data_IF_275749940411
#
_entry.id   IF_275749940411
#
_cell.length_a   1.000
_cell.length_b   1.000
_cell.length_c   1.000
_cell.angle_alpha   90.00
_cell.angle_beta   90.00
_cell.angle_gamma   90.00
#
_symmetry.space_group_name_H-M   'P 1'
#
loop_
_entity.id
_entity.type
_entity.pdbx_description
1 polymer ?
#
# COMPACT_ATOMS: atom_id res chain seq x y z
N UNK A 1 15.97 22.84 0.93
CA UNK A 1 15.56 21.93 0.62
C UNK A 1 16.47 20.84 2.21
N UNK A 2 15.14 21.31 3.72
CA UNK A 2 16.02 20.85 4.54
C UNK A 2 15.67 19.28 4.92
N UNK A 3 14.99 18.70 4.46
CA UNK A 3 13.96 17.42 4.89
C UNK A 3 14.76 15.99 3.39
N UNK A 4 16.06 16.46 3.21
CA UNK A 4 16.23 15.24 2.26
C UNK A 4 16.97 14.09 2.53
N UNK A 5 17.19 13.95 3.93
CA UNK A 5 17.73 13.43 4.76
C UNK A 5 16.72 12.50 4.64
N UNK A 6 15.45 12.61 5.58
CA UNK A 6 14.12 12.25 6.26
C UNK A 6 13.64 11.46 5.18
N UNK A 7 13.93 12.17 3.84
CA UNK A 7 12.78 11.35 2.35
C UNK A 7 13.83 10.32 1.67
N UNK A 8 15.30 10.11 2.00
CA UNK A 8 16.17 8.94 2.05
C UNK A 8 16.05 8.17 2.76
N UNK A 9 16.19 8.32 4.13
CA UNK A 9 15.94 7.45 5.31
C UNK A 9 14.68 6.53 5.08
N UNK A 10 14.28 7.65 5.34
CA UNK A 10 12.06 6.95 4.64
C UNK A 10 12.31 5.84 3.73
N UNK A 11 12.64 6.50 2.48
CA UNK A 11 12.80 5.22 1.40
C UNK A 11 13.73 4.21 1.27
N UNK A 12 14.95 3.94 2.18
CA UNK A 12 15.29 2.55 2.62
C UNK A 12 14.39 2.23 3.83
N UNK A 13 14.17 2.36 4.12
CA UNK A 13 13.05 1.73 5.15
C UNK A 13 12.14 1.51 4.37
N UNK A 14 11.41 2.08 3.87
CA UNK A 14 9.45 1.49 2.93
C UNK A 14 10.27 0.39 1.29
N UNK A 15 11.85 0.50 1.24
CA UNK A 15 11.84 -0.46 0.61
C UNK A 15 12.20 -1.91 0.94
N UNK A 16 12.02 -1.87 2.21
CA UNK A 16 11.97 -3.27 2.78
C UNK A 16 10.84 -4.17 2.63
N UNK A 17 10.83 -5.10 1.41
CA UNK A 17 9.51 -5.87 0.81
C UNK A 17 9.15 -7.05 1.98
N UNK A 18 8.36 -7.13 2.93
CA UNK A 18 7.97 -7.28 3.80
C UNK A 18 6.89 -8.73 2.98
N UNK A 19 6.22 -8.24 2.18
CA UNK A 19 5.46 -8.82 1.21
C UNK A 19 5.91 -10.02 0.48
N UNK A 20 7.11 -9.92 -0.01
CA UNK A 20 8.22 -10.47 -0.40
C UNK A 20 9.05 -11.72 0.27
N UNK A 21 9.36 -10.91 1.41
CA UNK A 21 10.38 -11.66 2.01
C UNK A 21 9.46 -13.00 3.01
N UNK A 22 7.81 -12.65 3.35
CA UNK A 22 7.09 -13.49 4.10
C UNK A 22 6.49 -14.78 3.29
N UNK A 23 6.04 -14.37 1.73
CA UNK A 23 5.61 -14.88 1.25
C UNK A 23 7.19 -16.04 0.55
N UNK A 24 8.10 -15.52 -0.09
CA UNK A 24 8.92 -16.09 -0.32
C UNK A 24 9.37 -17.30 1.06
N UNK A 25 9.55 -17.08 2.43
CA UNK A 25 9.84 -17.71 3.32
C UNK A 25 8.90 -18.99 3.37
N UNK A 26 7.74 -18.55 3.85
CA UNK A 26 6.26 -19.10 4.07
C UNK A 26 6.24 -20.49 2.91
N UNK A 27 6.59 -19.80 1.66
CA UNK A 27 6.02 -20.69 0.21
C UNK A 27 6.95 -20.80 -0.77
N UNK A 28 8.02 -20.11 -1.04
CA UNK A 28 8.86 -21.08 -1.76
C UNK A 28 8.54 -19.47 -3.15
N UNK A 29 7.85 -18.76 -2.93
CA UNK A 29 7.24 -18.15 -3.99
C UNK A 29 7.96 -16.95 -4.22
N UNK A 30 8.29 -16.37 -5.51
CA UNK A 30 8.50 -15.00 -6.08
C UNK A 30 7.72 -14.20 -6.07
N UNK A 31 6.60 -13.38 -4.95
CA UNK A 31 5.56 -12.65 -5.07
C UNK A 31 5.42 -11.46 -6.13
N UNK A 32 6.63 -10.96 -6.57
CA UNK A 32 6.66 -10.07 -7.77
C UNK A 32 6.49 -10.85 -9.52
N UNK A 33 6.64 -12.16 -9.46
CA UNK A 33 5.98 -13.22 -10.72
C UNK A 33 4.70 -13.86 -10.98
N UNK A 34 3.89 -13.85 -9.63
CA UNK A 34 3.00 -14.34 -9.33
C UNK A 34 1.69 -12.96 -9.01
N UNK A 35 0.53 -14.07 -9.60
CA UNK A 35 -0.78 -12.75 -9.16
C UNK A 35 -0.62 -11.41 -9.76
N UNK A 36 -0.76 -10.36 -9.02
CA UNK A 36 -1.04 -9.12 -9.78
C UNK A 36 0.32 -8.69 -9.86
N UNK A 37 1.31 -9.70 -9.46
CA UNK A 37 2.79 -8.75 -9.69
C UNK A 37 3.18 -7.56 -8.52
N UNK A 38 2.00 -7.26 -8.04
CA UNK A 38 2.21 -5.85 -6.87
C UNK A 38 2.73 -7.12 -5.56
N UNK A 39 3.26 -6.25 -4.87
CA UNK A 39 4.56 -6.61 -3.39
C UNK A 39 3.58 -6.02 -1.74
N UNK A 40 2.38 -6.33 -2.31
CA UNK A 40 1.70 -6.23 -1.00
C UNK A 40 0.11 -7.34 -0.52
N UNK A 41 -0.26 -6.26 0.62
CA UNK A 41 -1.01 -7.72 1.31
C UNK A 41 -2.19 -8.15 0.88
N UNK A 42 -2.73 -7.61 -0.32
CA UNK A 42 -3.87 -8.35 -1.11
C UNK A 42 -3.44 -8.94 -1.83
N UNK A 43 -2.24 -8.68 -2.52
CA UNK A 43 -1.55 -10.07 -3.36
C UNK A 43 -0.67 -11.34 -2.81
N UNK A 44 -0.30 -11.05 -1.59
CA UNK A 44 0.04 -11.98 -0.60
C UNK A 44 -1.16 -12.88 -0.61
N UNK A 45 -2.25 -12.35 0.22
CA UNK A 45 -3.72 -12.82 0.54
C UNK A 45 -4.27 -13.77 -0.77
N UNK A 46 -4.58 -13.26 -1.88
CA UNK A 46 -5.13 -13.87 -2.78
C UNK A 46 -4.06 -14.90 -3.43
N UNK A 47 -2.92 -14.86 -3.50
CA UNK A 47 -2.00 -15.74 -3.94
C UNK A 47 -1.74 -16.85 -3.09
N UNK A 48 -1.90 -16.78 -1.92
CA UNK A 48 -1.69 -17.65 -1.17
C UNK A 48 -2.94 -18.59 -0.26
N UNK A 49 -3.59 -17.97 -0.16
CA UNK A 49 -5.19 -18.02 0.47
C UNK A 49 -5.19 -17.86 2.18
N UNK A 50 -3.80 -17.40 2.50
CA UNK A 50 -3.59 -17.73 4.56
C UNK A 50 -3.79 -15.84 4.96
N UNK A 51 -5.06 -15.78 5.39
CA UNK A 51 -5.32 -14.87 6.27
C UNK A 51 -4.28 -13.96 6.47
N UNK A 52 -3.80 -15.20 7.84
CA UNK A 52 -2.85 -14.76 8.88
C UNK A 52 -1.19 -14.37 7.97
N UNK A 53 -0.91 -14.75 6.36
CA UNK A 53 0.07 -14.14 6.03
C UNK A 53 0.22 -12.65 4.98
N UNK A 54 -1.27 -12.73 5.04
CA UNK A 54 -1.48 -11.13 4.17
C UNK A 54 -1.90 -10.40 5.74
N UNK A 55 -2.67 -10.62 6.71
CA UNK A 55 -2.63 -9.86 8.33
C UNK A 55 -1.08 -9.30 8.13
N UNK A 56 -0.29 -10.35 8.30
CA UNK A 56 1.18 -9.96 8.69
C UNK A 56 1.96 -8.64 7.89
N UNK A 57 1.49 -9.23 6.49
CA UNK A 57 2.16 -8.41 5.69
C UNK A 57 1.72 -6.48 5.47
N UNK A 58 0.21 -6.88 5.72
CA UNK A 58 -0.42 -5.47 6.26
C UNK A 58 -0.17 -4.73 7.65
N UNK A 59 0.35 -5.41 8.82
CA UNK A 59 0.33 -4.99 9.56
C UNK A 59 2.16 -4.34 9.70
N UNK A 60 3.14 -5.22 9.11
CA UNK A 60 4.71 -4.40 8.98
C UNK A 60 4.51 -3.45 7.73
N UNK A 61 3.79 -3.05 7.12
CA UNK A 61 3.34 -2.46 6.02
C UNK A 61 2.89 -1.40 6.66
N UNK A 62 1.92 -1.27 7.67
CA UNK A 62 1.88 -0.68 8.44
C UNK A 62 2.58 0.57 9.07
N UNK A 63 3.36 -0.23 9.91
CA UNK A 63 4.45 -0.27 11.11
C UNK A 63 5.47 0.74 10.37
N UNK A 64 6.09 0.20 8.89
CA UNK A 64 7.29 1.21 8.71
C UNK A 64 6.47 1.83 8.15
N UNK A 65 4.87 2.37 8.06
CA UNK A 65 5.17 3.78 7.66
C UNK A 65 5.08 4.75 8.86
N UNK A 66 4.45 4.27 9.71
CA UNK A 66 4.33 4.93 11.29
C UNK A 66 6.26 5.24 11.95
N UNK A 67 7.20 4.29 11.72
CA UNK A 67 8.47 3.82 11.33
C UNK A 67 9.14 5.20 10.95
N UNK A 68 8.79 5.51 9.72
CA UNK A 68 9.05 6.18 8.87
C UNK A 68 8.84 7.86 9.23
N UNK A 69 7.65 7.71 9.84
CA UNK A 69 7.21 9.50 10.44
C UNK A 69 8.09 9.60 11.70
N UNK A 70 8.28 8.44 12.50
CA UNK A 70 9.10 8.32 13.65
C UNK A 70 10.43 8.97 13.59
N UNK A 71 11.17 8.08 12.58
CA UNK A 71 12.85 8.82 11.95
C UNK A 71 12.39 10.09 11.67
N UNK A 72 11.71 10.75 11.00
CA UNK A 72 10.63 12.44 10.32
C UNK A 72 11.23 13.26 11.74
N UNK A 73 10.57 12.59 13.05
CA UNK A 73 10.51 12.86 14.09
C UNK A 73 11.67 13.14 15.12
N UNK A 74 12.78 11.66 14.55
CA UNK A 74 13.95 11.62 15.86
C UNK A 74 14.85 12.63 14.76
N UNK A 75 14.96 13.12 13.87
CA UNK A 75 16.12 13.87 13.08
C UNK A 75 15.62 15.30 12.59
N UNK A 76 14.96 15.69 13.29
CA UNK A 76 14.22 17.15 12.85
C UNK A 76 12.95 17.54 14.18
N UNK A 77 12.88 17.04 15.39
CA UNK A 77 12.19 17.05 16.11
C UNK A 77 10.71 16.66 16.52
N UNK A 78 10.25 16.19 17.47
CA UNK A 78 8.97 15.50 17.92
C UNK A 78 7.53 15.94 17.07
N UNK A 79 7.03 14.89 16.77
CA UNK A 79 5.85 15.28 16.19
C UNK A 79 5.36 16.46 15.18
N UNK A 80 7.13 16.98 14.61
CA UNK A 80 6.93 17.79 13.26
C UNK A 80 6.08 17.18 12.21
N UNK A 81 5.52 17.79 11.96
CA UNK A 81 4.69 17.45 10.66
C UNK A 81 5.46 17.46 9.19
N UNK A 82 6.13 18.26 8.90
CA UNK A 82 6.87 18.54 7.89
C UNK A 82 7.84 17.41 7.83
N UNK A 83 8.92 17.13 8.49
CA UNK A 83 9.88 16.04 8.67
C UNK A 83 9.25 14.46 8.20
N UNK A 84 8.68 14.33 9.42
CA UNK A 84 7.75 13.47 9.06
C UNK A 84 7.09 12.98 7.94
N UNK A 85 6.24 14.10 7.49
CA UNK A 85 5.04 13.92 6.17
C UNK A 85 6.46 13.63 4.77
N UNK A 86 7.75 14.31 5.24
CA UNK A 86 9.00 13.59 4.39
C UNK A 86 9.63 12.52 4.05
N UNK A 87 9.62 12.49 5.52
CA UNK A 87 10.00 10.87 5.61
C UNK A 87 9.05 9.70 5.19
N UNK A 88 7.82 9.52 5.21
CA UNK A 88 6.60 9.29 4.97
C UNK A 88 6.28 8.96 3.54
N UNK A 89 6.60 9.91 2.78
CA UNK A 89 6.42 10.52 1.39
C UNK A 89 7.85 9.07 0.36
N UNK A 90 9.06 9.31 1.73
CA UNK A 90 10.27 8.54 0.75
C UNK A 90 9.71 6.96 0.85
N UNK A 91 8.90 6.38 2.34
CA UNK A 91 8.82 5.10 2.48
C UNK A 91 7.61 4.85 1.64
N UNK A 92 6.34 5.70 1.30
CA UNK A 92 5.64 4.85 -0.05
C UNK A 92 6.37 5.34 -1.49
N UNK A 93 7.59 5.79 -1.31
CA UNK A 93 7.86 6.16 -2.70
C UNK A 93 8.90 4.97 -2.97
N UNK A 94 9.88 3.90 -1.58
CA UNK A 94 10.66 2.90 -1.62
C UNK A 94 9.47 1.71 -1.31
N UNK A 95 8.74 1.84 -1.24
CA UNK A 95 7.50 0.90 -1.56
C UNK A 95 7.30 0.10 -2.69
N UNK A 96 7.24 1.47 -3.44
CA UNK A 96 5.95 1.42 -4.71
C UNK A 96 7.06 1.63 -5.79
N UNK A 97 8.35 1.72 -5.21
CA UNK A 97 8.96 1.28 -6.44
C UNK A 97 10.54 1.04 -5.75
N UNK A 98 9.96 -0.21 -5.31
CA UNK A 98 11.38 -1.39 -4.42
C UNK A 98 12.98 -1.57 -5.44
N UNK A 99 13.90 -0.50 -5.46
CA UNK A 99 14.84 -0.44 -6.25
C UNK A 99 15.31 -1.77 -5.65
N UNK A 100 15.44 -2.96 -4.88
CA UNK A 100 15.88 -3.96 -4.98
C UNK A 100 15.11 -5.33 -5.50
N UNK A 101 14.07 -5.11 -5.55
CA UNK A 101 12.94 -5.92 -6.20
C UNK A 101 12.83 -5.53 -7.86
N UNK A 102 13.14 -4.14 -7.91
CA UNK A 102 12.93 -3.92 -8.73
C UNK A 102 14.32 -3.85 -10.24
N UNK A 103 15.51 -4.39 -9.34
CA UNK A 103 16.92 -4.89 -10.00
C UNK A 103 16.81 -5.89 -10.38
N UNK A 104 16.03 -6.77 -9.68
CA UNK A 104 15.68 -8.33 -9.83
C UNK A 104 15.09 -8.42 -10.67
N UNK A 105 13.91 -8.10 -10.82
CA UNK A 105 12.55 -8.26 -11.71
C UNK A 105 12.89 -7.71 -12.79
N UNK A 106 14.24 -6.61 -13.47
CA UNK A 106 14.38 -6.43 -14.90
C UNK A 106 13.35 -4.79 -15.01
N UNK A 107 12.20 -4.83 -14.09
CA UNK A 107 11.57 -3.66 -14.48
C UNK A 107 11.09 -2.92 -13.26
N UNK A 108 10.31 -1.89 -13.24
CA UNK A 108 9.56 -1.14 -11.71
C UNK A 108 8.91 -1.95 -11.22
N UNK A 109 8.91 -2.81 -9.79
CA UNK A 109 7.99 -3.60 -9.14
C UNK A 109 8.02 -2.61 -7.84
N UNK A 110 6.95 -3.30 -6.81
CA UNK A 110 6.61 -2.93 -5.46
C UNK A 110 5.38 -3.03 -5.15
N UNK A 111 4.56 -2.34 -3.87
CA UNK A 111 3.22 -2.25 -3.98
C UNK A 111 2.68 -0.68 -4.13
N UNK A 112 1.34 -0.51 -3.58
CA UNK A 112 0.52 0.68 -3.72
C UNK A 112 0.74 1.33 -2.86
N UNK A 113 1.21 1.39 -2.00
CA UNK A 113 1.46 2.52 -0.57
C UNK A 113 0.00 2.60 0.25
N UNK A 114 -0.58 2.07 0.34
CA UNK A 114 -1.96 2.51 1.09
C UNK A 114 -1.77 2.50 2.40
N UNK A 115 -1.36 0.92 2.62
CA UNK A 115 -0.84 0.60 3.65
C UNK A 115 0.36 1.50 4.89
N UNK A 116 0.94 1.82 4.14
CA UNK A 116 2.43 2.32 4.59
C UNK A 116 2.18 4.06 4.54
N UNK A 117 1.34 4.65 3.47
CA UNK A 117 0.51 5.70 4.02
C UNK A 117 -0.43 5.68 5.36
N UNK A 118 -1.30 4.79 5.38
CA UNK A 118 -1.87 4.35 6.50
C UNK A 118 -1.51 4.39 8.13
N UNK A 119 0.01 3.93 8.11
CA UNK A 119 0.78 4.06 9.03
C UNK A 119 1.41 5.52 9.91
N UNK A 120 1.76 6.08 8.78
CA UNK A 120 2.32 7.21 8.76
C UNK A 120 1.52 8.68 9.17
N UNK A 121 -0.03 8.16 8.12
CA UNK A 121 -1.17 9.00 8.63
C UNK A 121 -1.30 8.95 10.00
N UNK A 122 -1.58 7.64 10.60
CA UNK A 122 -2.17 7.35 11.62
C UNK A 122 -1.37 8.41 12.64
N UNK A 123 -0.05 8.82 12.46
CA UNK A 123 0.60 9.40 13.51
C UNK A 123 0.59 11.16 13.03
N UNK A 124 0.75 11.53 11.72
CA UNK A 124 0.54 12.58 11.69
C UNK A 124 -0.67 13.21 11.77
N UNK A 125 -1.65 12.47 11.02
CA UNK A 125 -2.85 13.13 11.02
C UNK A 125 -3.85 12.18 11.08
N UNK A 126 -4.69 11.61 11.96
CA UNK A 126 -5.49 10.19 12.13
C UNK A 126 -6.68 10.30 11.77
N UNK A 127 -7.13 11.28 11.40
CA UNK A 127 -8.87 12.14 11.28
C UNK A 127 -8.65 11.57 9.24
N UNK A 128 -7.24 11.93 8.62
CA UNK A 128 -7.57 11.28 7.49
C UNK A 128 -8.15 9.68 6.80
N UNK A 129 -7.36 8.95 7.91
CA UNK A 129 -7.77 7.58 7.94
C UNK A 129 -9.50 7.22 7.81
N UNK A 130 -10.47 7.76 8.56
CA UNK A 130 -11.62 7.29 8.84
C UNK A 130 -11.93 8.38 7.21
N UNK A 131 -11.79 9.29 6.67
CA UNK A 131 -11.93 10.32 5.67
C UNK A 131 -11.37 9.15 4.55
N UNK A 132 -10.24 8.93 4.65
CA UNK A 132 -10.16 7.91 3.54
C UNK A 132 -11.44 6.68 3.31
N UNK A 133 -11.46 6.00 4.14
CA UNK A 133 -12.34 4.74 4.54
C UNK A 133 -14.13 5.72 3.83
N UNK A 134 -14.14 6.85 4.39
CA UNK A 134 -15.67 7.30 4.30
C UNK A 134 -15.66 7.39 2.47
N UNK A 135 -14.59 7.99 1.71
CA UNK A 135 -14.51 8.12 0.36
C UNK A 135 -13.79 6.93 -0.68
N UNK A 136 -13.83 6.31 0.41
CA UNK A 136 -13.65 4.57 -0.32
C UNK A 136 -14.66 4.01 -0.53
N UNK A 137 -15.77 4.42 0.47
CA UNK A 137 -17.41 3.37 0.49
C UNK A 137 -17.53 4.27 -0.89
N UNK A 138 -17.80 5.53 -0.64
CA UNK A 138 -18.34 6.16 -1.09
C UNK A 138 -18.25 5.98 -2.62
N UNK A 139 -16.97 6.59 -3.61
CA UNK A 139 -16.27 6.10 -4.64
C UNK A 139 -16.55 4.76 -5.29
N UNK A 140 -16.53 3.84 -4.20
CA UNK A 140 -16.59 2.28 -4.56
C UNK A 140 -18.55 2.65 -4.86
N UNK A 141 -19.12 2.85 -3.84
CA UNK A 141 -20.91 3.13 -4.41
C UNK A 141 -21.15 3.56 -5.67
N UNK A 142 -20.46 4.57 -5.83
CA UNK A 142 -20.79 5.34 -6.98
C UNK A 142 -20.48 4.58 -8.01
N UNK A 143 -19.46 4.14 -7.99
CA UNK A 143 -19.29 3.52 -9.30
C UNK A 143 -19.87 2.24 -9.51
N UNK A 144 -20.25 1.14 -8.45
CA UNK A 144 -20.92 -0.08 -8.49
C UNK A 144 -22.49 0.09 -8.90
N UNK A 145 -23.37 1.72 -8.73
CA UNK A 145 -24.52 1.92 -9.11
C UNK A 145 -24.73 1.28 -11.06
N UNK A 146 -25.23 0.18 -10.47
CA UNK A 146 -26.00 -0.77 -12.51
C UNK A 146 -25.02 -1.73 -12.71
N UNK A 147 -23.39 -2.10 -12.08
CA UNK A 147 -22.54 -2.44 -12.67
C UNK A 147 -23.09 -3.80 -11.94
N UNK A 148 -22.90 -3.92 -10.83
CA UNK A 148 -22.96 -5.23 -9.87
C UNK A 148 -21.83 -5.86 -9.32
N UNK A 149 -20.66 -4.87 -9.67
CA UNK A 149 -19.22 -5.37 -9.15
C UNK A 149 -19.01 -5.21 -8.45
N UNK A 150 -18.14 -6.16 -7.04
CA UNK A 150 -17.63 -5.94 -5.76
C UNK A 150 -16.35 -5.46 -6.05
N UNK A 151 -15.83 -5.07 -6.85
CA UNK A 151 -13.97 -4.41 -6.57
C UNK A 151 -13.84 -3.43 -6.02
N UNK A 152 -13.04 -3.16 -5.06
CA UNK A 152 -12.03 -2.10 -3.97
C UNK A 152 -11.41 -1.08 -5.17
N UNK A 153 -11.21 -1.51 -5.65
CA UNK A 153 -10.20 -0.85 -7.13
C UNK A 153 -10.75 1.06 -7.15
N UNK A 154 -12.18 1.04 -7.70
CA UNK A 154 -12.86 2.36 -7.80
C UNK A 154 -12.99 2.80 -6.27
N UNK A 155 -12.98 2.41 -5.53
CA UNK A 155 -13.26 2.88 -4.26
C UNK A 155 -11.56 3.36 -3.57
N UNK A 156 -10.44 2.53 -3.72
CA UNK A 156 -9.04 2.83 -3.87
C UNK A 156 -8.53 4.21 -4.24
N UNK A 157 -8.94 4.30 -5.94
CA UNK A 157 -8.90 5.59 -6.85
C UNK A 157 -9.45 6.60 -6.34
N UNK A 158 -10.78 6.54 -6.15
CA UNK A 158 -11.49 7.91 -5.61
C UNK A 158 -10.76 8.36 -4.36
N UNK A 159 -10.73 7.63 -3.09
CA UNK A 159 -10.16 7.88 -1.96
C UNK A 159 -8.75 8.74 -1.95
N UNK A 160 -8.13 8.00 -2.56
CA UNK A 160 -6.74 8.32 -2.65
C UNK A 160 -6.28 9.77 -3.42
N UNK A 161 -7.05 9.78 -4.87
CA UNK A 161 -7.01 11.17 -5.36
C UNK A 161 -8.04 12.10 -5.06
N UNK A 162 -9.04 11.93 -4.05
CA UNK A 162 -9.73 12.78 -3.54
C UNK A 162 -9.12 13.54 -1.78
N UNK A 163 -8.24 12.78 -1.34
CA UNK A 163 -7.99 13.09 0.03
C UNK A 163 -7.19 14.48 0.31
N UNK A 164 -6.28 14.80 -1.14
CA UNK A 164 -6.02 15.95 -0.96
C UNK A 164 -7.04 17.14 -0.66
N UNK A 165 -8.07 17.19 -1.21
CA UNK A 165 -8.88 18.20 -1.25
C UNK A 165 -10.01 18.10 0.59
N UNK A 166 -9.88 17.34 1.15
CA UNK A 166 -10.19 16.79 2.50
C UNK A 166 -9.08 17.12 3.54
N UNK A 167 -7.66 16.58 2.92
CA UNK A 167 -6.57 17.01 3.88
C UNK A 167 -6.39 18.87 4.48
N UNK A 168 -6.35 19.38 3.00
CA UNK A 168 -5.99 20.16 3.13
C UNK A 168 -7.17 21.59 4.02
N UNK A 169 -8.44 21.68 4.23
CA UNK A 169 -8.98 22.23 4.80
C UNK A 169 -9.05 21.78 6.30
N UNK A 170 -8.60 20.20 6.60
CA UNK A 170 -8.89 19.89 8.30
C UNK A 170 -7.52 19.69 8.62
N UNK A 171 -6.33 19.97 7.95
CA UNK A 171 -4.97 19.76 8.60
C UNK A 171 -4.13 20.81 7.98
N UNK A 172 -4.38 21.69 7.10
CA UNK A 172 -3.85 22.67 6.76
C UNK A 172 -2.97 22.25 5.42
N UNK A 173 -2.08 23.39 4.26
CA UNK A 173 -1.49 23.34 3.16
C UNK A 173 -0.17 22.04 2.94
N UNK A 174 0.22 21.91 4.03
CA UNK A 174 1.38 20.93 4.83
C UNK A 174 0.27 19.47 4.05
N UNK A 175 -0.82 19.17 4.74
CA UNK A 175 -1.05 18.03 4.67
C UNK A 175 -1.51 18.02 3.17
N UNK A 176 -2.37 18.54 2.99
CA UNK A 176 -2.92 18.88 1.12
C UNK A 176 -1.96 18.52 0.21
N UNK A 177 -0.56 19.24 0.46
CA UNK A 177 0.28 18.65 -0.82
C UNK A 177 1.09 17.20 -0.04
N UNK A 178 1.11 16.92 1.36
CA UNK A 178 1.64 15.55 1.62
C UNK A 178 0.90 14.25 1.08
N UNK A 179 -0.67 14.86 1.01
CA UNK A 179 -1.42 13.56 0.10
C UNK A 179 -1.81 13.85 -0.97
N UNK A 180 -1.38 14.97 -1.59
CA UNK A 180 -1.38 14.99 -3.14
C UNK A 180 -0.45 14.03 -3.66
N UNK A 181 0.84 14.46 -3.07
CA UNK A 181 2.07 13.60 -3.43
C UNK A 181 2.14 12.31 -3.02
N UNK A 182 1.27 12.05 -2.06
CA UNK A 182 1.00 10.24 -2.33
C UNK A 182 0.01 9.85 -2.89
N UNK A 183 -1.04 10.53 -3.50
CA UNK A 183 -1.74 10.00 -4.51
C UNK A 183 -0.74 9.78 -6.40
N UNK A 184 -0.03 10.85 -5.94
CA UNK A 184 1.24 10.69 -7.44
C UNK A 184 2.10 9.37 -7.36
N UNK A 185 2.07 9.32 -6.23
CA UNK A 185 2.95 7.68 -5.80
C UNK A 185 2.01 6.79 -6.08
N UNK A 186 1.04 6.75 -6.01
CA UNK A 186 -0.08 5.90 -5.25
C UNK A 186 -1.13 5.27 -7.02
N UNK A 187 -1.56 6.48 -7.25
CA UNK A 187 -2.62 6.43 -8.52
C UNK A 187 -1.73 5.22 -10.14
N UNK A 188 -0.65 5.44 -10.04
CA UNK A 188 -0.05 4.72 -11.20
C UNK A 188 -0.22 3.71 -10.90
N UNK A 189 0.24 2.97 -9.90
CA UNK A 189 0.24 1.35 -9.15
C UNK A 189 -1.57 1.25 -9.39
N UNK A 190 -2.69 1.99 -9.70
CA UNK A 190 -3.90 1.17 -9.90
C UNK A 190 -4.07 1.13 -11.50
N UNK A 191 -3.84 1.66 -12.48
CA UNK A 191 -4.12 1.98 -13.57
C UNK A 191 -4.27 0.97 -14.40
N UNK A 192 -3.23 -0.55 -14.36
CA UNK A 192 -3.76 -1.63 -15.14
C UNK A 192 -4.70 -2.22 -14.83
N UNK A 193 -5.15 -2.09 -13.16
CA UNK A 193 -6.81 -2.92 -12.45
C UNK A 193 -7.57 -2.02 -13.23
N UNK A 194 -7.56 -0.45 -13.62
CA UNK A 194 -8.64 0.43 -13.89
C UNK A 194 -8.80 -0.24 -15.40
N UNK A 195 -7.64 -0.34 -15.78
CA UNK A 195 -8.05 -0.75 -17.65
C UNK A 195 -8.29 -1.89 -17.82
N UNK A 196 -8.13 -2.96 -16.72
CA UNK A 196 -8.61 -4.29 -16.74
C UNK A 196 -10.38 -3.76 -16.46
N UNK A 197 -10.88 -3.19 -15.59
CA UNK A 197 -12.66 -2.67 -15.32
C UNK A 197 -12.92 -1.98 -15.81
N UNK A 198 -12.22 -1.13 -17.16
CA UNK A 198 -12.59 -0.13 -17.78
C UNK A 198 -13.12 -1.27 -19.18
N UNK A 199 -12.54 -2.24 -19.57
CA UNK A 199 -12.50 -3.56 -20.57
C UNK A 199 -13.29 -4.52 -20.27
N UNK A 200 -13.92 -4.09 -19.19
CA UNK A 200 -14.86 -5.65 -18.53
C UNK A 200 -14.10 -6.81 -18.63
N UNK A 201 -12.61 -6.68 -18.13
CA UNK A 201 -11.65 -7.96 -18.06
C UNK A 201 -11.54 -8.32 -16.69
N UNK A 202 -11.48 -9.31 -16.05
CA UNK A 202 -11.31 -9.95 -14.73
C UNK A 202 -10.00 -8.97 -14.21
N UNK A 203 -10.31 -8.17 -13.20
CA UNK A 203 -9.11 -7.83 -12.43
C UNK A 203 -8.08 -8.95 -12.08
N UNK A 204 -6.72 -8.85 -12.48
CA UNK A 204 -5.56 -9.52 -12.02
C UNK A 204 -4.99 -9.73 -10.89
N UNK A 205 -6.19 -10.05 -9.60
CA UNK A 205 -6.00 -10.39 -8.37
C UNK A 205 -6.18 -11.63 -8.60
N UNK A 206 -5.30 -12.59 -8.59
CA UNK A 206 -5.75 -13.97 -8.27
C UNK A 206 -6.88 -14.05 -7.47
N UNK A 207 -7.60 -15.33 -8.09
CA UNK A 207 -8.16 -16.04 -6.81
C UNK A 207 -7.09 -17.02 -6.11
N UNK A 208 -7.41 -17.15 -4.96
CA UNK A 208 -6.88 -17.96 -4.25
C UNK A 208 -6.26 -19.32 -5.06
N UNK A 209 -5.26 -19.93 -5.21
CA UNK A 209 -5.12 -21.02 -5.93
C UNK A 209 -5.60 -22.41 -5.41
N UNK A 210 -6.79 -22.50 -6.05
CA UNK A 210 -7.06 -24.30 -4.67
C UNK A 210 -6.12 -24.96 -4.51
N UNK A 211 -5.17 -25.26 -5.61
CA UNK A 211 -4.71 -26.64 -5.02
C UNK A 211 -3.03 -26.16 -3.89
N UNK A 212 -3.15 -24.87 -3.79
CA UNK A 212 -2.37 -24.34 -2.62
C UNK A 212 -3.22 -23.91 -1.17
N UNK A 213 -4.55 -24.19 -1.21
CA UNK A 213 -5.34 -23.96 -0.16
C UNK A 213 -5.27 -25.70 0.13
N UNK A 214 -5.41 -27.10 -0.53
CA UNK A 214 -5.29 -27.95 0.18
C UNK A 214 -3.86 -28.66 0.35
N UNK A 215 -2.60 -28.06 0.25
CA UNK A 215 -1.51 -28.05 0.94
C UNK A 215 -1.37 -27.02 2.54
N UNK A 216 -1.93 -26.13 1.91
CA UNK A 216 -2.11 -26.01 3.53
C UNK A 216 -3.05 -26.24 4.55
N UNK A 217 -4.09 -26.80 4.26
CA UNK A 217 -5.08 -28.04 5.01
C UNK A 217 -4.52 -29.63 5.53
N UNK A 218 -3.18 -29.54 4.31
CA UNK A 218 -2.52 -30.92 5.27
C UNK A 218 -1.50 -30.61 5.52
N UNK A 219 -1.05 -29.84 6.02
CA UNK A 219 0.27 -28.79 6.67
C UNK A 219 0.08 -28.58 8.12
N UNK A 220 -1.23 -28.75 8.17
CA UNK A 220 -1.59 -28.06 9.82
C UNK A 220 -2.43 -29.54 10.80
N UNK A 221 -1.82 -30.43 10.94
CA UNK A 221 -1.45 -31.08 12.17
C UNK A 221 -0.43 -32.17 12.75
N UNK A 222 0.85 -31.75 13.61
CA UNK A 222 0.96 -32.51 13.68
C UNK A 222 0.40 -32.49 15.54
N UNK A 223 0.42 -33.43 15.56
CA UNK A 223 -0.19 -34.31 16.72
C UNK A 223 0.85 -33.81 17.71
#
# INVERSE_FOLDING_TARGET
MPYLVAVVVGYVLGSVPFAYLLVRWRRGMALHTVGSTNVGASNAFATTGSRRLGGAVLALDVLKGAAAVGVGWLLYGTAAFRPGAAALLGAVAGHNYNVWLSRQAGRLVGGKGLATAAGGFLLLAPGLLPAWGLLFVTGRWAFAQGRGLRDVIPGNVAATALLPLVAWPLYGPAAGLATALFALLALPKHTRQMQALWRGEAIREPAPNPTLRQNSMNAGDPS
#
